data_IF_971305188556
#
_entry.id   IF_971305188556
#
_cell.length_a   1.000
_cell.length_b   1.000
_cell.length_c   1.000
_cell.angle_alpha   90.00
_cell.angle_beta   90.00
_cell.angle_gamma   90.00
#
_symmetry.space_group_name_H-M   'P 1'
#
loop_
_entity.id
_entity.type
_entity.pdbx_description
1 polymer ?
#
# COMPACT_ATOMS: atom_id res chain seq x y z
N UNK A 1 47.66 40.49 -15.64
CA UNK A 1 46.08 40.30 -16.01
C UNK A 1 45.80 39.01 -15.13
N UNK A 2 45.56 38.28 -14.03
CA UNK A 2 44.84 37.30 -13.92
C UNK A 2 43.49 37.19 -13.76
N UNK A 3 42.45 36.72 -14.74
CA UNK A 3 41.12 36.65 -14.73
C UNK A 3 41.03 35.55 -13.87
N UNK A 4 40.36 35.69 -12.72
CA UNK A 4 40.19 34.90 -11.48
C UNK A 4 38.11 34.67 -11.52
N UNK A 5 38.22 33.79 -12.70
CA UNK A 5 36.90 33.11 -12.31
C UNK A 5 36.01 32.42 -11.14
N UNK A 6 35.39 33.28 -10.19
CA UNK A 6 34.98 32.46 -9.32
C UNK A 6 33.79 31.56 -9.87
N UNK A 7 33.82 30.69 -10.18
CA UNK A 7 32.96 29.74 -10.31
C UNK A 7 31.83 30.12 -9.24
N UNK A 8 31.37 30.07 -9.11
CA UNK A 8 29.79 30.60 -8.18
C UNK A 8 29.20 29.28 -8.42
N UNK A 9 29.79 28.02 -7.43
CA UNK A 9 28.96 27.34 -6.68
C UNK A 9 27.70 27.89 -5.88
N UNK A 10 26.91 28.09 -6.22
CA UNK A 10 25.64 28.32 -5.70
C UNK A 10 24.74 26.85 -4.93
N UNK A 11 25.63 26.99 -3.97
CA UNK A 11 24.90 25.65 -2.85
C UNK A 11 23.42 25.93 -3.12
N UNK A 12 22.28 25.51 -3.72
CA UNK A 12 21.44 25.22 -3.40
C UNK A 12 20.75 24.30 -2.08
N UNK A 13 20.56 25.50 -1.36
CA UNK A 13 19.76 25.37 -0.08
C UNK A 13 18.85 24.56 -0.28
N UNK A 14 18.97 22.70 0.07
CA UNK A 14 17.81 22.11 0.19
C UNK A 14 16.47 22.56 0.40
N UNK A 15 15.86 22.49 -0.37
CA UNK A 15 14.36 23.59 -0.73
C UNK A 15 13.18 22.72 0.04
N UNK A 16 12.59 22.69 0.37
CA UNK A 16 11.54 21.69 0.85
C UNK A 16 10.45 21.26 -0.79
N UNK A 17 10.69 19.83 -1.22
CA UNK A 17 9.78 19.90 -2.62
C UNK A 17 8.61 18.90 -1.72
N UNK A 18 7.50 18.41 -2.79
CA UNK A 18 6.59 17.41 -3.07
C UNK A 18 7.07 16.20 -3.45
N UNK A 19 7.50 15.35 -2.79
CA UNK A 19 7.50 14.19 -3.05
C UNK A 19 6.68 12.77 -2.91
N UNK A 20 5.56 13.00 -1.82
CA UNK A 20 4.68 12.46 -1.86
C UNK A 20 3.19 12.73 -2.16
N UNK A 21 2.55 12.80 -3.63
CA UNK A 21 1.33 12.91 -3.90
C UNK A 21 -0.08 12.80 -3.04
N UNK A 22 -0.78 13.73 -2.80
CA UNK A 22 -1.87 13.30 -2.06
C UNK A 22 -2.66 11.64 -2.16
N UNK A 23 -2.62 11.39 -3.54
CA UNK A 23 -3.74 10.11 -3.64
C UNK A 23 -2.86 8.98 -3.49
N UNK A 24 -1.74 9.02 -3.24
CA UNK A 24 -0.55 8.16 -2.76
C UNK A 24 -1.11 8.13 -1.26
N UNK A 25 -0.56 9.35 -0.62
CA UNK A 25 -1.14 9.45 0.62
C UNK A 25 -2.49 8.91 1.29
N UNK A 26 -3.38 9.21 0.17
CA UNK A 26 -4.78 9.41 0.95
C UNK A 26 -4.90 7.29 0.38
N UNK A 27 -4.58 7.14 -0.20
CA UNK A 27 -4.44 5.10 -0.69
C UNK A 27 -4.01 4.82 1.08
N UNK A 28 -3.09 5.51 1.02
CA UNK A 28 -2.31 4.81 2.40
C UNK A 28 -2.90 4.85 3.76
N UNK A 29 -2.97 5.80 4.13
CA UNK A 29 -4.00 5.90 4.99
C UNK A 29 -5.09 5.23 5.11
N UNK A 30 -5.90 5.40 4.02
CA UNK A 30 -7.05 4.86 3.63
C UNK A 30 -7.25 2.99 3.84
N UNK A 31 -6.07 2.78 3.11
CA UNK A 31 -5.55 1.29 3.67
C UNK A 31 -5.39 0.86 5.12
N UNK A 32 -4.78 1.44 5.45
CA UNK A 32 -4.23 1.48 7.15
C UNK A 32 -5.12 1.42 7.86
N UNK A 33 -6.32 2.52 8.49
CA UNK A 33 -7.55 2.38 8.48
C UNK A 33 -8.72 1.39 8.07
N UNK A 34 -8.73 1.16 6.93
CA UNK A 34 -9.30 -0.33 6.56
C UNK A 34 -8.99 -1.47 7.20
N UNK A 35 -7.62 -1.73 7.28
CA UNK A 35 -7.07 -2.43 7.80
C UNK A 35 -7.63 -3.30 9.07
N UNK A 36 -7.02 -1.78 9.89
CA UNK A 36 -7.20 -1.79 11.09
C UNK A 36 -8.60 -2.14 11.56
N UNK A 37 -9.88 -1.32 10.84
CA UNK A 37 -11.64 -1.54 11.35
C UNK A 37 -11.50 -3.05 10.47
N UNK A 38 -11.06 -3.42 9.73
CA UNK A 38 -11.07 -5.14 8.93
C UNK A 38 -11.11 -5.78 10.15
N UNK A 39 -9.93 -5.75 10.70
CA UNK A 39 -9.10 -6.43 12.19
C UNK A 39 -10.33 -6.58 13.37
N UNK A 40 -10.63 -5.28 13.83
CA UNK A 40 -11.72 -5.12 14.84
C UNK A 40 -12.50 -5.89 14.57
N UNK A 41 -13.73 -5.07 13.60
CA UNK A 41 -14.38 -6.29 13.69
C UNK A 41 -14.40 -7.51 13.15
N UNK A 42 -13.51 -8.40 12.87
CA UNK A 42 -12.89 -9.64 12.82
C UNK A 42 -13.13 -10.02 14.17
N UNK A 43 -12.47 -9.87 15.13
CA UNK A 43 -12.27 -9.78 16.38
C UNK A 43 -13.85 -9.58 17.45
N UNK A 44 -14.48 -8.61 17.13
CA UNK A 44 -15.69 -7.82 17.71
C UNK A 44 -16.45 -9.16 17.39
N UNK A 45 -17.02 -10.17 16.74
CA UNK A 45 -18.21 -10.98 16.29
C UNK A 45 -19.38 -10.97 15.41
N UNK A 46 -19.92 -11.77 15.48
CA UNK A 46 -20.54 -12.08 14.06
C UNK A 46 -21.94 -10.80 13.60
N UNK A 47 -21.81 -10.09 14.20
CA UNK A 47 -22.60 -8.83 14.49
C UNK A 47 -21.77 -7.75 13.61
N UNK A 48 -20.50 -7.83 13.36
CA UNK A 48 -19.88 -7.03 12.87
C UNK A 48 -19.36 -7.30 11.21
N UNK A 49 -19.74 -8.58 10.63
CA UNK A 49 -19.06 -8.96 9.74
C UNK A 49 -19.88 -8.42 8.73
N UNK A 50 -20.46 -7.61 8.87
CA UNK A 50 -21.34 -7.38 7.07
C UNK A 50 -20.51 -5.86 6.95
N UNK A 51 -19.98 -5.24 8.41
CA UNK A 51 -18.89 -4.03 8.59
C UNK A 51 -17.68 -4.79 7.84
N UNK A 52 -16.78 -5.74 8.03
CA UNK A 52 -15.80 -6.63 7.97
C UNK A 52 -15.78 -6.33 6.62
N UNK A 53 -16.40 -6.86 5.86
CA UNK A 53 -16.61 -7.59 4.25
C UNK A 53 -16.64 -6.15 3.53
N UNK A 54 -17.67 -4.85 3.80
CA UNK A 54 -17.47 -3.95 3.42
C UNK A 54 -16.14 -3.21 3.21
N UNK A 55 -14.81 -3.44 4.46
CA UNK A 55 -14.07 -2.49 4.67
C UNK A 55 -12.96 -3.43 3.42
N UNK A 56 -13.28 -4.92 3.72
CA UNK A 56 -12.40 -5.85 2.58
C UNK A 56 -13.07 -5.39 1.08
N UNK A 57 -14.04 -4.89 0.75
CA UNK A 57 -14.36 -4.28 -0.91
C UNK A 57 -13.74 -3.24 -0.73
N UNK A 58 -13.64 -2.08 0.45
CA UNK A 58 -12.72 -1.02 0.45
C UNK A 58 -11.40 -0.93 0.07
N UNK A 59 -10.81 -2.06 0.83
CA UNK A 59 -9.10 -2.62 0.39
C UNK A 59 -8.78 -3.15 -0.55
N UNK A 60 -10.09 -3.95 -1.46
CA UNK A 60 -9.95 -4.34 -2.81
C UNK A 60 -9.91 -3.29 -3.45
N UNK A 61 -10.74 -2.26 -3.58
CA UNK A 61 -10.81 -1.05 -4.73
C UNK A 61 -9.73 -0.27 -4.14
N UNK A 62 -9.22 -0.23 -3.57
CA UNK A 62 -7.88 0.80 -3.28
C UNK A 62 -6.65 0.18 -3.36
N UNK A 63 -6.61 -1.05 -3.29
CA UNK A 63 -5.10 -1.97 -3.40
C UNK A 63 -5.14 -1.86 -5.59
N UNK A 64 -6.01 -2.52 -6.01
CA UNK A 64 -6.63 -2.00 -7.44
C UNK A 64 -6.20 -0.29 -7.99
N UNK A 65 -6.81 0.40 -7.46
CA UNK A 65 -6.36 1.58 -7.30
C UNK A 65 -4.45 1.89 -7.48
N UNK A 66 -3.89 1.28 -6.32
CA UNK A 66 -2.81 1.50 -6.01
C UNK A 66 -1.84 0.53 -7.30
N UNK A 67 -2.13 -0.47 -7.99
CA UNK A 67 -1.79 -0.70 -8.84
C UNK A 67 -1.63 -0.31 -9.77
N UNK A 68 -2.58 0.51 -10.67
CA UNK A 68 -3.24 1.28 -11.43
C UNK A 68 -2.06 2.65 -11.81
N UNK A 69 -2.01 3.29 -10.05
CA UNK A 69 -1.70 4.42 -9.79
C UNK A 69 -0.01 4.34 -10.21
N UNK A 70 0.62 3.03 -9.47
CA UNK A 70 2.02 2.84 -9.91
C UNK A 70 2.24 2.32 -11.21
N UNK A 71 1.71 2.14 -11.75
CA UNK A 71 2.05 2.43 -13.57
C UNK A 71 1.80 4.07 -14.91
N UNK A 72 1.04 4.84 -13.91
CA UNK A 72 0.22 5.59 -14.59
C UNK A 72 0.36 6.92 -13.35
N UNK A 73 0.78 7.00 -12.02
CA UNK A 73 0.55 8.43 -11.22
C UNK A 73 1.55 9.14 -11.71
N UNK A 74 2.44 9.80 -10.36
CA UNK A 74 3.11 10.38 -10.31
C UNK A 74 4.49 9.79 -10.18
N UNK A 75 5.64 10.87 -10.28
CA UNK A 75 7.25 10.31 -10.22
C UNK A 75 7.39 9.22 -9.28
N UNK A 76 7.08 9.54 -8.13
CA UNK A 76 7.73 8.77 -6.99
C UNK A 76 6.22 7.72 -6.94
N UNK A 77 5.44 7.67 -7.10
CA UNK A 77 4.40 6.67 -6.79
C UNK A 77 4.69 5.34 -8.07
N UNK A 78 5.36 5.79 -8.95
CA UNK A 78 5.65 4.88 -10.31
C UNK A 78 6.42 3.46 -9.83
N UNK A 79 5.97 2.48 -9.91
CA UNK A 79 6.64 0.87 -9.67
C UNK A 79 7.81 0.75 -10.29
N UNK A 80 8.22 1.58 -12.01
CA UNK A 80 10.04 1.84 -12.21
C UNK A 80 10.71 3.11 -11.21
N UNK A 81 10.08 3.99 -10.70
CA UNK A 81 10.63 4.49 -10.39
C UNK A 81 11.34 3.93 -8.83
N UNK A 82 11.11 2.68 -7.93
CA UNK A 82 11.67 2.35 -6.79
C UNK A 82 12.10 0.88 -6.72
N UNK A 83 11.63 0.20 -7.60
CA UNK A 83 11.51 -1.42 -7.99
C UNK A 83 13.32 -1.28 -9.30
N UNK A 84 14.38 -1.99 -8.06
CA UNK A 84 15.49 -2.14 -8.26
C UNK A 84 15.38 -3.61 -8.29
N UNK A 85 16.99 -4.45 -9.13
CA UNK A 85 16.84 -5.66 -9.41
C UNK A 85 17.23 -6.34 -8.16
N UNK A 86 17.42 -7.39 -8.14
CA UNK A 86 17.53 -8.26 -7.23
C UNK A 86 18.35 -8.05 -6.24
N UNK A 87 19.58 -8.07 -6.80
CA UNK A 87 20.85 -7.73 -6.87
C UNK A 87 20.91 -6.60 -6.02
N UNK A 88 20.07 -5.51 -6.25
CA UNK A 88 20.48 -3.85 -5.51
C UNK A 88 19.54 -4.46 -4.37
N UNK A 89 18.64 -4.83 -4.21
CA UNK A 89 17.72 -4.95 -3.76
C UNK A 89 18.40 -5.57 -2.25
N UNK A 90 19.11 -6.94 -2.78
CA UNK A 90 19.91 -7.82 -1.32
C UNK A 90 20.87 -6.82 -0.55
N UNK A 91 21.63 -6.14 -1.72
CA UNK A 91 22.76 -5.23 -1.36
C UNK A 91 21.88 -4.26 -0.22
N UNK A 92 21.18 -3.98 -0.27
CA UNK A 92 20.24 -2.78 0.70
C UNK A 92 19.98 -3.43 1.64
N UNK A 93 19.88 -4.62 2.02
CA UNK A 93 19.67 -5.23 3.11
C UNK A 93 20.49 -5.86 4.06
N UNK A 94 22.10 -5.62 3.51
CA UNK A 94 22.77 -5.93 4.22
C UNK A 94 23.35 -4.29 4.85
N UNK A 95 23.06 -3.56 4.01
CA UNK A 95 23.29 -2.20 4.88
C UNK A 95 21.75 -1.51 5.24
N UNK A 96 21.40 -2.28 5.84
CA UNK A 96 19.62 -1.69 6.27
C UNK A 96 20.66 -1.32 7.69
N UNK A 97 21.16 -1.84 8.46
CA UNK A 97 21.60 -1.87 9.82
C UNK A 97 22.69 -0.35 10.03
N UNK A 98 23.47 -0.25 8.59
CA UNK A 98 24.61 0.52 8.52
C UNK A 98 23.90 2.13 8.86
N UNK A 99 24.70 2.87 9.72
CA UNK A 99 24.53 4.30 10.17
C UNK A 99 24.47 5.16 9.01
N UNK A 100 25.40 4.50 7.75
CA UNK A 100 25.21 5.16 6.47
C UNK A 100 24.22 4.96 5.27
N UNK A 101 23.28 5.44 5.70
CA UNK A 101 22.18 5.32 4.31
C UNK A 101 22.29 6.48 3.65
N UNK A 102 21.83 6.15 2.07
CA UNK A 102 21.34 7.12 1.16
C UNK A 102 19.73 7.43 2.10
N UNK A 103 19.68 8.73 1.54
CA UNK A 103 18.15 9.46 2.01
C UNK A 103 17.95 9.38 0.64
N UNK A 104 16.87 8.69 0.10
CA UNK A 104 16.26 8.55 -0.90
C UNK A 104 14.82 9.37 -1.12
N UNK A 105 14.70 9.90 -1.74
CA UNK A 105 13.32 10.79 -2.10
C UNK A 105 12.53 10.43 -2.08
N UNK A 106 11.44 9.44 -2.77
CA UNK A 106 10.68 7.93 -2.24
C UNK A 106 11.28 6.98 -1.64
N UNK A 107 10.92 6.11 -2.15
CA UNK A 107 10.97 4.70 -1.49
C UNK A 107 12.56 4.40 -2.22
N UNK A 108 13.31 3.60 -0.88
CA UNK A 108 14.48 3.09 -0.93
C UNK A 108 14.12 1.68 -1.65
N UNK A 109 15.76 0.86 -1.73
CA UNK A 109 15.32 -0.39 -2.29
C UNK A 109 14.04 -1.09 -1.61
N UNK A 110 14.98 -1.47 -0.50
CA UNK A 110 14.18 -2.48 0.12
C UNK A 110 12.48 -1.67 0.51
N UNK A 111 12.08 -0.60 0.83
CA UNK A 111 11.05 0.35 1.20
C UNK A 111 10.42 -0.44 -0.21
N UNK A 112 10.73 -0.56 -1.27
CA UNK A 112 10.12 -0.60 -2.78
C UNK A 112 9.84 -2.17 -2.80
N UNK A 113 10.39 -2.60 -2.43
CA UNK A 113 9.88 -3.94 -2.08
C UNK A 113 9.09 -4.90 -0.88
N UNK A 114 8.96 -4.14 -0.37
CA UNK A 114 8.26 -4.27 1.11
C UNK A 114 6.61 -3.54 0.23
N UNK A 115 6.84 -2.61 -0.01
CA UNK A 115 5.49 -2.34 -1.10
C UNK A 115 4.75 -2.81 -1.75
N UNK A 116 5.28 -3.78 -2.53
CA UNK A 116 4.80 -4.39 -3.64
C UNK A 116 4.58 -6.10 -2.51
N UNK A 117 5.13 -6.66 -1.67
CA UNK A 117 5.08 -7.57 -1.07
C UNK A 117 4.04 -7.44 0.03
N UNK A 118 3.65 -6.47 0.87
CA UNK A 118 2.83 -6.40 1.70
C UNK A 118 1.25 -5.69 0.69
N UNK A 119 1.06 -5.13 -0.47
CA UNK A 119 0.32 -5.01 -1.56
C UNK A 119 -0.37 -6.64 -2.44
N UNK A 120 0.70 -7.36 -2.49
CA UNK A 120 0.22 -8.54 -2.90
C UNK A 120 0.04 -9.81 -1.62
N UNK A 121 0.31 -9.54 -0.20
CA UNK A 121 0.00 -10.26 0.54
C UNK A 121 -1.54 -9.46 0.90
N UNK A 122 -1.64 -8.33 0.76
CA UNK A 122 -3.40 -7.60 1.07
C UNK A 122 -4.46 -8.28 0.11
N UNK A 123 -3.43 -7.96 -1.17
CA UNK A 123 -4.32 -8.69 -2.15
C UNK A 123 -5.24 -10.27 -2.10
N UNK A 124 -4.08 -11.01 -1.55
CA UNK A 124 -4.41 -12.47 -1.05
C UNK A 124 -5.48 -12.53 -0.21
N UNK A 125 -5.33 -11.65 1.08
CA UNK A 125 -6.09 -11.58 1.89
C UNK A 125 -8.03 -11.30 1.35
N UNK A 126 -7.55 -10.04 1.01
CA UNK A 126 -8.78 -9.41 0.01
C UNK A 126 -9.95 -10.39 -0.97
N UNK A 127 -9.08 -11.26 -2.08
CA UNK A 127 -9.66 -11.90 -2.64
C UNK A 127 -10.13 -13.14 -2.05
N UNK A 128 -9.33 -13.81 -0.83
CA UNK A 128 -9.73 -14.81 -0.24
C UNK A 128 -10.96 -14.97 0.77
N UNK A 129 -11.18 -13.70 1.12
CA UNK A 129 -12.14 -13.43 1.93
C UNK A 129 -13.65 -13.42 1.22
N UNK A 130 -13.87 -12.93 -0.20
CA UNK A 130 -14.67 -12.97 -0.80
C UNK A 130 -15.26 -14.65 -1.12
N UNK A 131 -14.80 -15.73 -0.97
CA UNK A 131 -14.77 -17.08 -0.94
C UNK A 131 -15.40 -17.47 0.81
N UNK A 132 -15.58 -16.63 1.61
CA UNK A 132 -15.70 -17.31 2.90
C UNK A 132 -17.26 -17.05 3.35
N UNK A 133 -17.73 -18.19 4.30
CA UNK A 133 -18.68 -18.26 4.73
C UNK A 133 -18.99 -18.24 6.60
N UNK A 134 -19.51 -17.75 6.98
CA UNK A 134 -19.31 -17.69 8.51
C UNK A 134 -20.80 -19.10 8.67
N UNK A 135 -20.95 -19.67 7.84
CA UNK A 135 -21.99 -20.74 7.70
C UNK A 135 -23.18 -20.45 9.02
N UNK A 136 -23.96 -19.45 9.22
CA UNK A 136 -24.63 -18.73 10.15
C UNK A 136 -25.28 -17.65 9.13
N UNK A 137 -24.93 -16.49 9.44
CA UNK A 137 -25.42 -15.46 8.02
C UNK A 137 -24.93 -14.87 7.25
N UNK A 138 -23.71 -14.74 6.99
CA UNK A 138 -22.74 -14.15 6.32
C UNK A 138 -21.81 -15.06 5.74
N UNK A 139 -22.35 -14.66 3.88
CA UNK A 139 -21.55 -15.38 2.93
C UNK A 139 -20.99 -14.64 2.09
N UNK A 140 -19.61 -14.51 2.42
CA UNK A 140 -18.72 -13.93 0.60
C UNK A 140 -19.43 -14.05 -0.25
N UNK A 141 -19.66 -13.33 -1.09
CA UNK A 141 -20.04 -13.11 -2.65
C UNK A 141 -19.75 -14.11 -3.34
N UNK A 142 -18.94 -15.04 -3.55
CA UNK A 142 -18.32 -16.12 -4.21
C UNK A 142 -18.37 -17.40 -3.37
N UNK A 143 -18.71 -17.23 -2.13
CA UNK A 143 -18.88 -18.83 -1.64
C UNK A 143 -19.44 -19.67 -1.91
N UNK A 144 -20.99 -19.34 -2.80
CA UNK A 144 -22.25 -20.43 -3.67
C UNK A 144 -21.28 -20.88 -4.82
N UNK A 145 -20.23 -20.30 -5.40
CA UNK A 145 -19.77 -20.11 -6.80
C UNK A 145 -18.50 -21.34 -6.54
N UNK A 146 -18.08 -21.47 -5.90
CA UNK A 146 -16.87 -22.88 -5.71
C UNK A 146 -17.78 -24.09 -5.01
N UNK A 147 -16.49 -25.07 -5.01
CA UNK A 147 -17.04 -26.46 -4.44
C UNK A 147 -16.27 -26.49 -2.82
N UNK A 148 -17.06 -26.95 -1.91
CA UNK A 148 -16.39 -26.99 -0.40
C UNK A 148 -14.67 -27.09 -0.34
N UNK A 149 -14.19 -27.81 -1.15
CA UNK A 149 -12.79 -28.10 -0.98
C UNK A 149 -12.18 -26.97 -1.13
N UNK A 150 -12.30 -25.93 -2.30
CA UNK A 150 -12.05 -24.52 -2.81
C UNK A 150 -12.53 -23.23 -1.76
N UNK A 151 -13.55 -23.28 -1.01
CA UNK A 151 -14.27 -22.51 0.04
C UNK A 151 -12.97 -23.17 1.49
N UNK A 152 -13.44 -24.09 1.72
CA UNK A 152 -11.92 -24.13 3.01
C UNK A 152 -11.24 -24.14 2.61
N UNK A 153 -9.77 -24.18 1.01
CA UNK A 153 -8.83 -23.71 1.35
C UNK A 153 -8.60 -22.33 0.87
N UNK A 154 -9.37 -21.59 0.91
CA UNK A 154 -9.63 -20.22 1.20
C UNK A 154 -10.22 -19.51 2.34
N UNK A 155 -10.89 -20.29 3.21
CA UNK A 155 -10.44 -20.04 4.33
C UNK A 155 -9.33 -20.10 5.29
N UNK A 156 -8.98 -21.09 4.96
CA UNK A 156 -7.81 -21.34 5.87
C UNK A 156 -6.50 -19.90 5.48
N UNK A 157 -6.61 -19.97 4.38
CA UNK A 157 -5.70 -19.27 3.44
C UNK A 157 -5.83 -17.54 4.08
N UNK A 158 -7.17 -16.84 3.81
CA UNK A 158 -7.64 -16.07 4.66
C UNK A 158 -6.80 -16.04 6.34
N UNK A 159 -7.51 -17.11 6.65
CA UNK A 159 -6.55 -17.05 8.16
C UNK A 159 -5.11 -17.03 8.72
N UNK A 160 -4.65 -17.99 7.49
CA UNK A 160 -3.23 -17.75 8.00
C UNK A 160 -2.35 -16.72 7.35
N UNK A 161 -3.08 -16.50 6.23
CA UNK A 161 -2.44 -14.85 5.45
C UNK A 161 -2.81 -13.53 6.39
N UNK A 162 -3.26 -13.50 7.57
CA UNK A 162 -4.01 -12.62 8.44
C UNK A 162 -2.54 -12.78 9.43
N UNK A 163 -2.33 -13.76 9.93
CA UNK A 163 -0.56 -14.03 10.75
C UNK A 163 0.19 -13.14 10.06
N UNK A 164 0.47 -13.37 8.77
CA UNK A 164 1.60 -13.22 7.75
C UNK A 164 1.86 -11.49 7.80
N UNK A 165 0.59 -10.50 7.44
CA UNK A 165 0.06 -9.75 7.23
C UNK A 165 0.33 -8.57 8.80
N UNK A 166 -0.30 -9.28 9.76
CA UNK A 166 0.19 -8.97 11.52
C UNK A 166 1.84 -9.04 11.52
N UNK A 167 2.68 -9.88 11.06
CA UNK A 167 4.05 -10.01 10.59
C UNK A 167 4.72 -8.78 10.32
N UNK A 168 4.16 -8.33 9.08
CA UNK A 168 4.50 -7.88 7.96
C UNK A 168 4.86 -5.77 8.50
N UNK A 169 3.34 -6.12 9.28
CA UNK A 169 2.96 -4.45 9.95
C UNK A 169 3.90 -4.55 10.71
N UNK A 170 4.32 -5.25 11.70
CA UNK A 170 4.55 -5.47 13.03
C UNK A 170 6.26 -4.82 12.06
N UNK A 171 6.71 -5.52 11.12
CA UNK A 171 7.80 -5.47 10.51
C UNK A 171 8.49 -4.43 9.87
N UNK A 172 7.36 -3.42 9.17
CA UNK A 172 7.02 -2.20 9.05
C UNK A 172 7.35 -1.26 9.94
N UNK A 173 6.07 -1.01 11.11
CA UNK A 173 6.33 -0.21 11.83
C UNK A 173 7.91 0.05 12.48
N UNK A 174 8.36 -1.27 12.80
CA UNK A 174 9.80 -1.18 12.99
C UNK A 174 10.87 -0.51 12.67
N UNK A 175 10.52 -1.05 10.79
CA UNK A 175 11.88 -0.09 10.14
C UNK A 175 11.39 1.31 10.16
N UNK A 176 9.99 1.78 9.93
CA UNK A 176 9.84 3.19 10.65
C UNK A 176 10.21 3.76 11.52
N UNK A 177 10.65 2.73 12.93
CA UNK A 177 10.83 4.06 13.98
C UNK A 177 12.07 3.89 13.88
N UNK A 178 12.95 2.28 13.38
CA UNK A 178 14.48 2.44 13.03
C UNK A 178 14.87 3.64 11.65
N UNK A 179 14.42 4.10 10.66
CA UNK A 179 14.62 5.19 10.15
C UNK A 179 14.58 6.62 10.82
N UNK A 180 13.36 6.53 11.22
CA UNK A 180 12.79 8.03 11.96
C UNK A 180 14.01 8.32 13.20
N UNK A 181 13.92 7.36 14.02
CA UNK A 181 14.60 7.55 15.54
C UNK A 181 16.42 6.86 15.67
N UNK A 182 16.76 5.90 14.50
CA UNK A 182 17.86 5.31 14.89
C UNK A 182 18.85 6.65 13.13
N UNK A 183 18.10 6.51 12.26
CA UNK A 183 18.88 7.44 11.03
C UNK A 183 18.10 8.99 11.05
N UNK A 184 17.52 9.71 11.93
CA UNK A 184 16.88 10.85 11.77
C UNK A 184 16.28 11.15 10.67
N UNK A 185 15.64 10.09 10.15
CA UNK A 185 14.75 10.41 8.88
C UNK A 185 13.33 10.54 9.07
N UNK A 186 12.75 11.71 8.60
CA UNK A 186 10.85 11.89 9.08
C UNK A 186 10.04 11.30 8.36
N UNK A 187 10.32 9.77 8.22
CA UNK A 187 9.16 9.25 6.81
C UNK A 187 8.00 9.43 7.08
N UNK A 188 7.48 8.95 8.72
CA UNK A 188 6.06 9.39 9.17
C UNK A 188 5.64 11.11 8.61
N UNK A 189 6.52 11.84 8.50
CA UNK A 189 6.11 13.74 8.66
C UNK A 189 5.97 13.38 7.11
N UNK A 190 7.07 12.96 6.55
CA UNK A 190 6.65 12.58 4.64
C UNK A 190 5.60 12.54 4.40
N UNK A 191 5.26 11.23 5.34
CA UNK A 191 3.88 10.61 4.65
C UNK A 191 2.80 11.60 4.83
N UNK A 192 2.81 12.43 5.83
CA UNK A 192 1.87 13.37 6.58
C UNK A 192 1.64 14.33 5.51
N UNK A 193 2.61 14.91 5.22
CA UNK A 193 2.66 16.86 4.68
C UNK A 193 2.74 16.22 3.25
N UNK A 194 3.60 15.13 2.53
CA UNK A 194 3.74 14.63 1.20
C UNK A 194 5.20 15.47 0.78
N UNK A 195 6.08 15.95 1.87
CA UNK A 195 7.13 16.94 1.68
C UNK A 195 8.20 16.41 2.35
N UNK A 196 9.71 16.93 1.63
CA UNK A 196 10.93 15.91 1.76
C UNK A 196 11.96 17.99 1.61
N UNK A 197 12.72 18.11 2.57
CA UNK A 197 13.86 19.23 1.47
C UNK A 197 14.67 17.98 0.72
N UNK A 198 15.32 18.78 0.08
CA UNK A 198 15.98 17.63 -1.48
C UNK A 198 15.74 18.87 -2.59
N UNK A 199 16.88 18.21 -3.91
CA UNK A 199 16.86 19.04 -4.95
C UNK A 199 15.53 19.41 -5.56
N UNK A 200 14.98 20.25 -6.08
CA UNK A 200 13.96 20.91 -6.76
C UNK A 200 13.82 20.28 -7.88
N UNK A 201 14.40 19.57 -8.90
CA UNK A 201 14.41 18.77 -10.00
C UNK A 201 14.21 17.19 -9.32
N UNK A 202 14.00 16.81 -8.54
CA UNK A 202 13.34 15.21 -7.72
C UNK A 202 12.05 15.96 -7.47
N UNK A 203 10.72 16.80 -7.11
CA UNK A 203 10.19 17.35 -6.79
C UNK A 203 9.11 16.73 -7.73
N UNK A 204 7.91 16.30 -7.30
CA UNK A 204 6.61 16.29 -8.05
C UNK A 204 5.88 17.51 -8.42
N UNK A 205 5.36 18.10 -9.61
CA UNK A 205 4.79 19.65 -9.80
C UNK A 205 3.31 19.34 -9.54
N UNK A 206 2.59 18.60 -9.32
CA UNK A 206 1.05 18.01 -9.09
C UNK A 206 1.30 16.64 -8.51
N UNK A 207 0.09 16.61 -7.98
CA UNK A 207 -0.16 15.59 -7.04
C UNK A 207 -1.04 14.96 -8.28
N UNK A 208 -2.01 15.40 -9.70
CA UNK A 208 -2.34 14.78 -10.52
C UNK A 208 -4.38 14.20 -9.88
N UNK A 209 -4.73 15.17 -8.67
CA UNK A 209 -6.19 14.47 -7.94
C UNK A 209 -6.99 13.99 -8.93
N UNK A 210 -7.43 15.29 -9.85
CA UNK A 210 -8.56 14.80 -10.76
C UNK A 210 -8.01 13.11 -11.21
N UNK A 211 -7.30 13.32 -12.00
CA UNK A 211 -6.77 11.55 -12.82
C UNK A 211 -6.80 10.62 -11.55
N UNK A 212 -6.29 10.75 -10.50
CA UNK A 212 -5.93 10.13 -9.24
C UNK A 212 -7.89 9.47 -8.93
N UNK A 213 -8.59 10.83 -8.53
CA UNK A 213 -10.37 10.72 -8.38
C UNK A 213 -10.76 9.59 -9.59
N UNK A 214 -10.61 10.01 -10.82
CA UNK A 214 -11.28 9.37 -11.93
C UNK A 214 -11.06 8.01 -11.99
N UNK A 215 -9.87 8.11 -11.98
CA UNK A 215 -9.19 5.95 -11.68
C UNK A 215 -9.75 5.36 -10.11
N UNK A 216 -9.70 5.76 -9.14
CA UNK A 216 -10.20 5.41 -7.86
C UNK A 216 -11.74 5.09 -8.10
N UNK A 217 -12.31 6.09 -8.55
CA UNK A 217 -13.83 5.98 -8.92
C UNK A 217 -13.88 4.99 -9.73
N UNK A 218 -13.29 4.75 -10.98
CA UNK A 218 -13.56 3.27 -11.69
C UNK A 218 -13.12 2.04 -11.39
N UNK A 219 -12.10 2.20 -10.37
CA UNK A 219 -11.95 0.59 -9.53
C UNK A 219 -12.80 0.48 -8.58
N UNK A 220 -13.21 1.34 -8.06
CA UNK A 220 -14.44 1.54 -7.00
C UNK A 220 -15.43 0.48 -7.91
N UNK A 221 -16.13 1.20 -8.78
CA UNK A 221 -17.09 1.21 -9.13
C UNK A 221 -17.11 -0.33 -10.05
N UNK A 222 -15.73 -0.66 -10.71
CA UNK A 222 -15.82 -2.16 -10.67
C UNK A 222 -15.37 -3.18 -9.90
N UNK A 223 -15.25 -2.93 -8.69
CA UNK A 223 -14.70 -3.62 -7.32
C UNK A 223 -16.53 -4.11 -6.79
N UNK A 224 -17.48 -3.34 -7.04
CA UNK A 224 -18.93 -3.21 -6.77
C UNK A 224 -19.44 -3.94 -7.66
N UNK A 225 -19.17 -3.64 -8.58
CA UNK A 225 -20.14 -4.25 -10.09
C UNK A 225 -19.71 -5.92 -9.93
N UNK A 226 -18.38 -6.34 -9.89
CA UNK A 226 -18.05 -7.48 -9.58
C UNK A 226 -19.05 -7.99 -8.24
N UNK A 227 -18.65 -7.59 -6.86
CA UNK A 227 -19.68 -7.96 -5.71
C UNK A 227 -21.14 -8.11 -6.17
N UNK A 228 -21.74 -7.51 -6.94
CA UNK A 228 -23.28 -7.14 -7.27
C UNK A 228 -23.36 -8.07 -7.98
N UNK A 229 -22.34 -8.84 -9.05
CA UNK A 229 -22.85 -9.25 -10.06
C UNK A 229 -22.68 -10.68 -9.79
N UNK A 230 -21.86 -10.87 -8.62
CA UNK A 230 -22.17 -12.24 -7.68
C UNK A 230 -23.54 -13.45 -7.89
N UNK A 231 -23.03 -14.32 -8.11
CA UNK A 231 -24.06 -15.65 -8.07
C UNK A 231 -24.70 -15.43 -6.70
N UNK A 232 -26.05 -15.36 -6.84
CA UNK A 232 -26.91 -15.87 -5.49
C UNK A 232 -26.84 -17.04 -5.11
N UNK A 233 -26.47 -17.16 -3.48
CA UNK A 233 -26.06 -18.53 -3.08
C UNK A 233 -27.33 -19.25 -3.47
N UNK A 234 -26.85 -21.08 -3.85
CA UNK A 234 -27.89 -21.54 -4.44
C UNK A 234 -27.89 -22.75 -2.67
N UNK A 235 -29.02 -22.12 -2.16
CA UNK A 235 -29.18 -22.58 -1.12
C UNK A 235 -29.97 -24.36 -1.08
N UNK A 236 -29.62 -25.12 -1.38
CA UNK A 236 -29.75 -26.76 -1.60
C UNK A 236 -30.74 -27.08 -0.03
N UNK A 237 -32.02 -26.64 -0.37
CA UNK A 237 -33.12 -27.36 0.18
C UNK A 237 -33.03 -28.79 0.42
#
# INVERSE_FOLDING_TARGET
MRNTESHNREGSNPKEILVWDWPTRAFHWSLALSFLGSWITAEAGLEWASTHMFLGYMMLSLLLFRILWGFVGTRHAKFSSFLVSPRVFLSSLHNLFSRRSEDHMGHGPSGGWATVLIISVLLVQAISGLFISDDIFNDGPYHGSVSDGVASFMANLHHLNFNLILCLVALHLSAIGWFQFGKNQALTKAMLLGKKKGPAVLGIKSSQTLKALSIFSACASIIWLIVWLAPEPVYLF
#
